data_IF_179795656912
#
_entry.id   IF_179795656912
#
_cell.length_a   1.000
_cell.length_b   1.000
_cell.length_c   1.000
_cell.angle_alpha   90.00
_cell.angle_beta   90.00
_cell.angle_gamma   90.00
#
_symmetry.space_group_name_H-M   'P 1'
#
loop_
_entity.id
_entity.type
_entity.pdbx_description
1 polymer ?
#
# COMPACT_ATOMS: atom_id res chain seq x y z
N UNK A 1 11.08 38.08 9.13
CA UNK A 1 9.50 37.35 9.94
C UNK A 1 9.11 36.39 8.62
N UNK A 2 9.09 34.92 9.25
CA UNK A 2 9.01 34.01 8.61
C UNK A 2 7.67 34.21 7.81
N UNK A 3 7.33 34.30 6.53
CA UNK A 3 6.06 34.24 5.46
C UNK A 3 5.56 33.12 5.73
N UNK A 4 3.83 33.08 6.49
CA UNK A 4 2.47 32.34 7.02
C UNK A 4 2.98 30.99 5.84
N UNK A 5 2.88 31.02 4.72
CA UNK A 5 3.17 29.73 3.76
C UNK A 5 4.04 29.33 4.08
N UNK A 6 5.51 29.28 4.66
CA UNK A 6 6.63 28.69 4.76
C UNK A 6 6.07 28.19 6.28
N UNK A 7 5.94 28.69 7.16
CA UNK A 7 5.45 27.88 8.60
C UNK A 7 4.51 26.99 8.41
N UNK A 8 3.41 27.56 7.42
CA UNK A 8 2.31 26.08 7.34
C UNK A 8 3.28 24.69 6.92
N UNK A 9 3.68 25.28 5.33
CA UNK A 9 4.83 24.10 4.69
C UNK A 9 5.91 23.16 5.72
N UNK A 10 6.62 23.85 6.56
CA UNK A 10 7.31 23.45 7.43
C UNK A 10 6.55 22.21 8.34
N UNK A 11 5.07 22.79 9.69
CA UNK A 11 4.90 22.29 9.82
C UNK A 11 3.87 20.78 9.47
N UNK A 12 3.57 21.15 8.41
CA UNK A 12 3.20 19.97 7.48
C UNK A 12 3.96 18.96 6.97
N UNK A 13 5.22 18.85 6.82
CA UNK A 13 6.02 18.03 6.91
C UNK A 13 7.09 17.59 7.73
N UNK A 14 6.60 18.42 9.04
CA UNK A 14 7.38 17.93 10.14
C UNK A 14 5.94 16.56 10.58
N UNK A 15 4.56 17.02 10.12
CA UNK A 15 3.69 15.72 10.79
C UNK A 15 3.69 14.91 9.04
N UNK A 16 4.13 14.97 8.49
CA UNK A 16 4.24 13.71 7.59
C UNK A 16 2.35 13.71 6.63
N UNK A 17 2.38 15.24 6.72
CA UNK A 17 0.74 15.38 5.88
C UNK A 17 0.91 15.84 4.42
N UNK A 18 0.20 15.34 3.71
CA UNK A 18 0.50 16.18 2.18
C UNK A 18 -0.45 17.23 2.33
N UNK A 19 -0.06 18.07 0.94
CA UNK A 19 -1.01 19.10 1.40
C UNK A 19 -2.70 19.49 1.11
N UNK A 20 -2.83 18.19 0.26
CA UNK A 20 -4.48 17.78 0.27
C UNK A 20 -4.71 17.52 1.73
N UNK A 21 -4.33 16.77 2.35
CA UNK A 21 -4.75 16.53 3.71
C UNK A 21 -5.12 17.66 4.86
N UNK A 22 -3.90 18.67 4.49
CA UNK A 22 -3.99 19.51 5.89
C UNK A 22 -4.50 21.02 4.81
N UNK A 23 -5.09 20.90 3.87
CA UNK A 23 -5.75 21.89 3.19
C UNK A 23 -7.36 21.35 3.48
N UNK A 24 -7.78 20.04 3.70
CA UNK A 24 -8.99 19.64 3.90
C UNK A 24 -9.53 20.06 5.48
N UNK A 25 -8.21 19.81 6.05
CA UNK A 25 -8.41 20.12 7.38
C UNK A 25 -8.15 21.61 8.05
N UNK A 26 -8.20 22.57 7.41
CA UNK A 26 -7.74 23.88 7.21
C UNK A 26 -9.43 24.40 6.62
N UNK A 27 -9.82 23.48 5.79
CA UNK A 27 -11.27 23.83 4.83
C UNK A 27 -10.75 24.93 3.56
N UNK A 28 -9.78 24.30 2.89
CA UNK A 28 -9.92 25.07 1.86
C UNK A 28 -9.70 24.07 0.67
N UNK A 29 -9.01 24.37 -0.70
CA UNK A 29 -8.67 23.40 -1.59
C UNK A 29 -6.91 23.16 -1.48
N UNK A 30 -6.32 22.08 -2.14
CA UNK A 30 -5.13 21.74 -2.24
C UNK A 30 -4.39 22.44 -3.06
N UNK A 31 -4.82 23.51 -4.04
CA UNK A 31 -4.40 24.30 -5.04
C UNK A 31 -4.20 25.33 -4.52
N UNK A 32 -5.08 25.97 -3.01
CA UNK A 32 -5.50 27.32 -2.70
C UNK A 32 -3.93 26.82 -1.14
N UNK A 33 -3.92 25.87 -0.76
CA UNK A 33 -2.65 25.62 -0.43
C UNK A 33 -1.41 25.35 -1.01
N UNK A 34 -1.18 25.42 -1.87
CA UNK A 34 0.02 25.11 -2.75
C UNK A 34 0.98 26.55 -2.80
N UNK A 35 -0.50 27.62 -3.41
CA UNK A 35 -0.33 29.04 -3.71
C UNK A 35 0.24 29.69 -2.99
N UNK A 36 -0.19 29.42 -1.49
CA UNK A 36 -0.37 29.67 -0.30
C UNK A 36 1.55 29.41 0.45
N UNK A 37 1.50 28.22 0.41
CA UNK A 37 3.13 27.70 0.54
C UNK A 37 4.44 28.06 0.04
N UNK A 38 3.65 28.13 -1.23
CA UNK A 38 4.89 28.60 -2.31
C UNK A 38 4.95 30.35 -2.43
N UNK A 39 4.27 30.91 -1.22
CA UNK A 39 4.43 32.75 -1.42
C UNK A 39 3.53 33.32 -2.64
N UNK A 40 2.58 32.57 -3.42
CA UNK A 40 2.07 32.98 -4.56
C UNK A 40 0.50 33.57 -4.16
N UNK A 41 0.16 33.39 -2.94
CA UNK A 41 -1.11 33.96 -2.39
C UNK A 41 -0.83 34.33 -0.88
N UNK A 42 -1.37 35.29 -0.85
CA UNK A 42 -1.11 35.89 0.74
C UNK A 42 -2.85 35.38 1.59
N UNK A 43 -2.27 34.97 2.91
CA UNK A 43 -3.82 34.43 3.51
C UNK A 43 -4.73 36.06 4.05
N UNK A 44 -5.45 36.54 3.52
CA UNK A 44 -6.47 38.14 3.55
C UNK A 44 -7.26 37.98 3.97
N UNK A 45 -8.06 36.78 4.87
CA UNK A 45 -8.92 36.29 5.53
C UNK A 45 -8.30 36.54 6.91
N UNK A 46 -8.82 37.03 8.48
CA UNK A 46 -8.26 37.28 9.63
C UNK A 46 -8.91 35.73 10.29
N UNK A 47 -10.20 35.29 9.86
CA UNK A 47 -10.41 34.04 10.48
C UNK A 47 -10.32 33.10 9.90
N UNK A 48 -9.54 32.48 8.79
CA UNK A 48 -8.62 31.83 7.93
C UNK A 48 -7.49 31.91 8.73
N UNK A 49 -6.58 32.76 8.55
CA UNK A 49 -5.38 32.97 9.53
C UNK A 49 -5.51 32.18 10.58
N UNK A 50 -6.23 32.92 11.76
CA UNK A 50 -6.35 32.48 13.12
C UNK A 50 -6.56 30.60 13.03
N UNK A 51 -7.61 30.86 12.21
CA UNK A 51 -7.68 29.26 12.35
C UNK A 51 -6.11 28.49 11.97
N UNK A 52 -5.70 28.46 11.14
CA UNK A 52 -4.11 27.88 10.56
C UNK A 52 -2.89 28.11 11.86
N UNK A 53 -3.07 29.73 12.35
CA UNK A 53 -2.60 29.68 13.27
C UNK A 53 -2.64 29.18 14.30
N UNK A 54 -3.85 28.43 14.85
CA UNK A 54 -4.06 27.68 15.59
C UNK A 54 -3.78 26.16 15.43
N UNK A 55 -4.45 25.29 14.45
CA UNK A 55 -3.60 24.71 13.58
C UNK A 55 -2.24 24.28 13.39
N UNK A 56 -1.22 24.88 13.31
CA UNK A 56 -0.14 24.77 13.58
C UNK A 56 0.66 24.77 14.57
N UNK A 57 0.02 25.15 15.61
CA UNK A 57 0.43 26.04 17.46
C UNK A 57 0.64 26.90 17.67
N UNK A 58 0.57 27.72 16.59
CA UNK A 58 1.81 29.45 16.92
C UNK A 58 0.42 30.12 17.81
N UNK A 59 -0.89 29.84 18.41
CA UNK A 59 -2.05 30.16 18.62
C UNK A 59 -2.80 28.87 19.97
N UNK A 60 -3.09 30.17 20.77
CA UNK A 60 -3.23 29.18 22.09
C UNK A 60 -4.90 28.75 22.09
N UNK A 61 -5.58 28.04 21.88
CA UNK A 61 -6.77 27.51 21.76
C UNK A 61 -6.94 25.64 22.29
N UNK A 62 -6.85 25.74 23.56
CA UNK A 62 -6.96 24.15 23.89
C UNK A 62 -7.94 22.91 23.68
N UNK A 63 -9.71 24.08 22.54
CA UNK A 63 -10.60 23.60 22.43
C UNK A 63 -10.15 22.59 21.14
N UNK A 64 -9.96 23.56 20.12
CA UNK A 64 -9.76 23.52 18.62
C UNK A 64 -8.19 22.71 18.65
N UNK A 65 -7.17 22.64 19.47
CA UNK A 65 -6.65 21.65 19.63
C UNK A 65 -6.64 19.62 20.10
N UNK A 66 -7.39 20.35 20.94
CA UNK A 66 -8.22 18.84 20.92
C UNK A 66 -8.88 18.41 19.81
N UNK A 67 -9.64 18.96 19.06
CA UNK A 67 -10.09 18.62 17.61
C UNK A 67 -9.32 18.48 16.33
N UNK A 68 -7.75 18.96 16.93
CA UNK A 68 -6.63 18.89 15.67
C UNK A 68 -5.80 17.48 16.06
N UNK A 69 -5.86 17.72 17.22
CA UNK A 69 -5.00 15.86 17.69
C UNK A 69 -6.04 14.55 17.65
N UNK A 70 -7.23 14.94 17.88
CA UNK A 70 -8.36 14.19 18.18
C UNK A 70 -8.56 13.50 15.80
N UNK A 71 -7.70 14.89 15.20
CA UNK A 71 -8.48 14.01 13.73
C UNK A 71 -6.56 14.09 13.13
N UNK A 72 -5.85 14.33 13.84
CA UNK A 72 -4.29 13.38 13.14
C UNK A 72 -4.44 12.35 12.96
N UNK A 73 -5.20 11.19 13.94
CA UNK A 73 -5.44 10.18 12.77
C UNK A 73 -6.41 10.31 12.19
N UNK A 74 -5.79 10.36 10.20
CA UNK A 74 -7.00 9.82 9.67
C UNK A 74 -6.71 8.49 9.89
N UNK A 75 -8.54 8.45 10.60
CA UNK A 75 -8.85 7.04 10.90
C UNK A 75 -8.66 5.98 10.05
N UNK A 76 -7.51 4.91 9.81
CA UNK A 76 -7.05 3.93 8.51
C UNK A 76 -8.12 3.32 7.97
N UNK A 77 -9.24 3.70 7.21
CA UNK A 77 -9.95 2.89 6.72
C UNK A 77 -9.42 0.94 6.98
N UNK A 78 -9.20 0.59 7.58
CA UNK A 78 -8.76 -0.83 7.89
C UNK A 78 -9.80 -1.76 7.36
N UNK A 79 -11.21 -1.02 6.97
CA UNK A 79 -12.17 -2.12 6.12
C UNK A 79 -12.06 -2.12 4.87
N UNK A 80 -12.25 -0.82 4.21
CA UNK A 80 -12.47 -0.53 2.91
C UNK A 80 -10.50 -0.12 2.32
N UNK A 81 -9.49 0.18 2.87
CA UNK A 81 -7.93 0.49 2.18
C UNK A 81 -7.40 0.14 2.87
N UNK A 82 -6.91 -1.39 3.84
CA UNK A 82 -6.31 -1.30 4.64
C UNK A 82 -4.40 -0.86 4.14
N UNK A 83 -3.82 -0.09 4.76
CA UNK A 83 -2.45 -0.07 4.47
C UNK A 83 -1.61 -1.41 4.26
N UNK A 84 -1.98 -2.20 4.98
CA UNK A 84 -1.19 -3.77 4.43
C UNK A 84 -1.52 -4.56 3.02
N UNK A 85 -3.09 -4.32 2.57
CA UNK A 85 -3.19 -4.61 1.18
C UNK A 85 -2.54 -3.22 0.32
N UNK A 86 -2.09 -2.19 0.70
CA UNK A 86 -1.54 -1.65 -0.60
C UNK A 86 -0.66 -1.72 -1.43
N UNK A 87 0.17 -1.44 -2.74
CA UNK A 87 0.87 -1.78 -3.76
C UNK A 87 1.68 -0.60 -3.70
N UNK A 88 2.80 0.33 -2.45
CA UNK A 88 3.11 1.53 -3.38
C UNK A 88 4.11 1.37 -5.08
N UNK A 89 3.79 2.31 -5.77
CA UNK A 89 3.43 2.72 -7.01
C UNK A 89 2.59 2.04 -7.53
N UNK A 90 1.49 1.42 -7.56
CA UNK A 90 0.02 0.56 -8.57
C UNK A 90 -1.02 1.92 -7.52
N UNK A 91 -1.55 2.10 -8.74
CA UNK A 91 -3.17 2.97 -8.45
C UNK A 91 -3.94 1.34 -8.00
N UNK A 92 -3.83 0.48 -7.68
CA UNK A 92 -4.74 -0.53 -7.25
C UNK A 92 -4.60 -1.61 -6.26
N UNK A 93 -4.68 -2.12 -5.72
CA UNK A 93 -4.63 -3.13 -3.89
C UNK A 93 -4.65 -4.35 -4.39
N UNK A 94 -3.82 -5.20 -3.14
CA UNK A 94 -3.91 -6.82 -3.48
C UNK A 94 -4.80 -7.50 -3.90
N UNK A 95 -6.06 -6.73 -3.74
CA UNK A 95 -7.42 -7.63 -4.13
C UNK A 95 -7.52 -7.67 -5.75
N UNK A 96 -7.21 -6.78 -5.97
CA UNK A 96 -7.12 -6.53 -7.55
C UNK A 96 -5.92 -7.82 -8.42
N UNK A 97 -4.77 -7.24 -7.61
CA UNK A 97 -4.14 -8.09 -8.29
C UNK A 97 -4.00 -9.60 -8.17
N UNK A 98 -4.72 -10.12 -7.07
CA UNK A 98 -5.29 -11.49 -6.93
C UNK A 98 -6.37 -11.94 -7.86
N UNK A 99 -7.45 -10.85 -8.27
CA UNK A 99 -8.49 -11.26 -9.41
C UNK A 99 -7.60 -11.57 -10.57
N UNK A 100 -6.63 -10.95 -10.76
CA UNK A 100 -5.86 -10.35 -12.21
C UNK A 100 -5.25 -11.73 -12.25
N UNK A 101 -4.74 -12.06 -11.29
CA UNK A 101 -4.19 -13.65 -11.17
C UNK A 101 -5.05 -14.57 -11.23
N UNK A 102 -5.72 -14.76 -11.11
CA UNK A 102 -6.48 -15.99 -10.52
C UNK A 102 -7.90 -16.17 -11.85
N UNK A 103 -7.99 -15.18 -12.65
CA UNK A 103 -9.03 -15.18 -13.05
C UNK A 103 -8.98 -16.41 -14.12
N UNK A 104 -10.33 -17.16 -14.48
CA UNK A 104 -10.98 -17.74 -14.91
C UNK A 104 -10.28 -19.57 -14.11
N UNK A 105 -9.37 -19.56 -13.31
CA UNK A 105 -9.16 -20.74 -12.48
C UNK A 105 -10.48 -21.27 -11.89
N UNK A 106 -10.52 -22.33 -11.66
CA UNK A 106 -11.71 -23.37 -11.02
C UNK A 106 -11.25 -23.10 -9.93
N UNK A 107 -12.54 -23.30 -8.30
CA UNK A 107 -12.33 -23.66 -7.59
C UNK A 107 -12.05 -25.84 -7.41
N UNK A 108 -11.25 -25.81 -6.22
CA UNK A 108 -10.58 -24.61 -5.29
C UNK A 108 -9.37 -23.96 -5.41
N UNK A 109 -8.16 -23.70 -6.53
CA UNK A 109 -7.45 -23.38 -6.87
C UNK A 109 -7.40 -22.23 -7.09
N UNK A 110 -8.18 -21.45 -7.61
CA UNK A 110 -8.10 -19.92 -7.68
C UNK A 110 -8.44 -19.28 -6.23
N UNK A 111 -9.52 -20.36 -5.66
CA UNK A 111 -9.41 -19.28 -3.92
C UNK A 111 -8.48 -19.39 -3.62
N UNK A 112 -7.55 -20.37 -3.31
CA UNK A 112 -6.12 -20.91 -2.72
C UNK A 112 -5.07 -20.12 -3.29
N UNK A 113 -5.02 -20.26 -4.27
CA UNK A 113 -3.83 -19.04 -5.33
C UNK A 113 -4.11 -17.34 -4.76
N UNK A 114 -5.54 -16.92 -4.45
CA UNK A 114 -5.55 -15.51 -4.29
C UNK A 114 -5.37 -15.54 -2.58
N UNK A 115 -5.44 -16.55 -1.83
CA UNK A 115 -5.04 -16.45 -0.28
C UNK A 115 -3.72 -16.41 -0.22
N UNK A 116 -2.88 -17.00 -1.41
CA UNK A 116 -1.06 -17.15 -1.55
C UNK A 116 -0.85 -15.67 -1.27
N UNK A 117 -1.57 -15.09 -2.66
CA UNK A 117 -1.10 -13.93 -3.02
C UNK A 117 -1.14 -12.68 -2.19
N UNK A 118 -2.69 -12.80 -1.13
CA UNK A 118 -3.05 -11.72 -0.13
C UNK A 118 -2.12 -11.87 0.80
N UNK A 119 -1.43 -13.38 1.13
CA UNK A 119 -0.41 -13.81 2.42
C UNK A 119 0.84 -13.02 1.79
N UNK A 120 1.38 -12.90 0.54
CA UNK A 120 2.55 -12.54 -0.11
C UNK A 120 2.60 -11.07 0.34
N UNK A 121 1.65 -10.42 0.06
CA UNK A 121 1.98 -8.67 -0.04
C UNK A 121 1.65 -8.12 1.33
N UNK A 122 0.99 -8.96 1.53
CA UNK A 122 0.86 -8.81 3.94
C UNK A 122 2.22 -9.00 4.45
N UNK A 123 2.78 -9.84 4.33
CA UNK A 123 4.08 -10.26 5.17
C UNK A 123 4.42 -9.43 5.74
N UNK A 124 5.21 -8.45 4.97
CA UNK A 124 6.35 -7.30 5.30
C UNK A 124 5.77 -6.27 6.31
N UNK A 125 4.28 -6.22 5.91
CA UNK A 125 3.25 -5.14 5.81
C UNK A 125 2.55 -5.64 7.34
N UNK A 126 2.48 -6.22 7.89
CA UNK A 126 1.52 -7.07 8.94
C UNK A 126 2.22 -8.01 9.52
N UNK A 127 2.18 -9.23 9.46
CA UNK A 127 2.10 -10.64 10.24
C UNK A 127 3.59 -11.40 10.20
N UNK A 128 4.20 -11.17 9.43
CA UNK A 128 5.51 -11.31 8.96
C UNK A 128 5.17 -12.59 8.53
N UNK A 129 6.54 -13.82 9.32
CA UNK A 129 6.37 -14.97 9.56
C UNK A 129 5.11 -15.91 9.41
N UNK A 130 4.24 -15.65 10.39
CA UNK A 130 2.97 -15.95 9.79
C UNK A 130 2.00 -16.02 8.69
N UNK A 131 2.43 -14.91 8.05
CA UNK A 131 1.89 -14.92 6.42
C UNK A 131 2.24 -16.04 5.39
N UNK A 132 4.07 -16.19 5.72
CA UNK A 132 4.27 -16.78 5.03
C UNK A 132 4.21 -18.19 5.12
N UNK A 133 4.44 -18.62 6.48
CA UNK A 133 3.55 -19.96 6.92
C UNK A 133 2.25 -20.37 6.63
N UNK A 134 1.14 -18.98 6.26
CA UNK A 134 -0.28 -20.01 5.56
C UNK A 134 -0.36 -19.72 4.19
N UNK A 135 0.59 -18.72 3.60
CA UNK A 135 0.79 -18.99 1.70
C UNK A 135 1.60 -20.16 1.53
N UNK A 136 2.70 -20.94 2.25
CA UNK A 136 2.80 -22.38 2.25
C UNK A 136 2.01 -23.16 2.71
N UNK A 137 0.99 -23.26 3.44
CA UNK A 137 0.25 -24.39 4.05
C UNK A 137 -0.86 -23.90 2.62
N UNK A 138 -1.44 -23.07 2.10
CA UNK A 138 -2.17 -23.30 0.69
C UNK A 138 -1.54 -23.90 -0.12
N UNK A 139 -0.17 -23.39 -0.28
CA UNK A 139 0.31 -23.85 -1.70
C UNK A 139 0.53 -25.60 -1.51
N UNK A 140 1.04 -26.45 0.20
CA UNK A 140 1.01 -27.09 0.29
C UNK A 140 -0.29 -28.21 -0.25
N UNK A 141 -1.53 -27.47 0.11
CA UNK A 141 -3.56 -27.65 -0.20
C UNK A 141 -2.96 -28.15 -1.41
N UNK A 142 -2.43 -27.13 -2.57
CA UNK A 142 -2.77 -26.94 -3.67
C UNK A 142 -2.26 -28.21 -4.72
N UNK A 143 -0.68 -28.48 -3.92
CA UNK A 143 -0.06 -29.49 -4.31
C UNK A 143 -0.66 -31.19 -4.03
N UNK A 144 -1.09 -30.92 -2.77
CA UNK A 144 -1.68 -32.63 -2.26
C UNK A 144 -2.90 -32.45 -3.29
N UNK A 145 -3.75 -31.81 -3.79
CA UNK A 145 -4.76 -31.83 -4.43
C UNK A 145 -4.29 -32.14 -5.71
N UNK A 146 -3.61 -32.26 -6.45
CA UNK A 146 -2.49 -31.94 -7.88
C UNK A 146 -3.58 -31.01 -8.38
N UNK A 147 -4.07 -30.04 -7.90
CA UNK A 147 -5.04 -28.98 -8.44
C UNK A 147 -4.30 -28.10 -9.89
N UNK A 148 -2.91 -28.06 -9.13
CA UNK A 148 -2.55 -27.11 -10.33
C UNK A 148 -2.10 -28.13 -11.94
N UNK A 149 -2.06 -29.22 -11.81
CA UNK A 149 -1.71 -30.21 -12.79
C UNK A 149 -2.91 -30.50 -13.80
N UNK A 150 -4.10 -30.38 -13.08
CA UNK A 150 -5.18 -30.42 -14.14
C UNK A 150 -5.57 -28.87 -14.90
N UNK A 151 -5.27 -28.06 -14.65
CA UNK A 151 -5.65 -26.25 -15.06
C UNK A 151 -4.12 -25.98 -16.04
N UNK A 152 -4.51 -25.85 -17.30
CA UNK A 152 -3.46 -25.20 -18.18
C UNK A 152 -3.90 -23.81 -17.81
N UNK A 153 -2.71 -23.04 -17.17
CA UNK A 153 -2.78 -21.54 -17.07
C UNK A 153 -2.16 -20.45 -17.97
N UNK A 154 -2.72 -19.68 -18.95
CA UNK A 154 -2.45 -19.31 -19.87
C UNK A 154 -1.95 -17.70 -19.00
N UNK A 155 -2.15 -17.48 -17.63
CA UNK A 155 -1.63 -16.11 -17.54
C UNK A 155 -0.02 -16.31 -17.18
N UNK A 156 0.46 -14.80 -17.49
CA UNK A 156 1.68 -14.37 -17.66
C UNK A 156 1.70 -13.29 -16.75
N UNK A 157 3.38 -12.61 -16.36
CA UNK A 157 3.13 -11.41 -15.81
C UNK A 157 2.69 -10.34 -16.48
N UNK A 158 3.13 -10.23 -18.07
CA UNK A 158 2.93 -9.25 -19.07
C UNK A 158 1.33 -9.23 -18.82
N UNK A 159 0.70 -9.79 -19.24
CA UNK A 159 -1.10 -10.31 -19.45
C UNK A 159 -1.41 -9.71 -18.19
N UNK A 160 -1.14 -9.86 -16.81
CA UNK A 160 -1.30 -9.91 -15.90
C UNK A 160 -0.89 -8.09 -15.57
N UNK A 161 0.15 -7.69 -15.78
CA UNK A 161 0.60 -6.39 -15.56
C UNK A 161 -0.68 -5.16 -16.41
N UNK A 162 -0.88 -5.67 -17.71
CA UNK A 162 -1.50 -5.16 -18.91
C UNK A 162 -3.23 -5.25 -18.33
N UNK A 163 -3.54 -6.23 -17.77
CA UNK A 163 -5.30 -6.06 -17.12
C UNK A 163 -5.06 -5.19 -16.09
N UNK A 164 -4.06 -4.97 -15.41
CA UNK A 164 -3.96 -3.93 -14.41
C UNK A 164 -3.54 -2.55 -14.91
N UNK A 165 -3.07 -2.16 -16.18
CA UNK A 165 -2.43 -0.89 -16.55
C UNK A 165 -1.47 -0.59 -16.57
N UNK A 166 -0.47 -1.44 -15.95
CA UNK A 166 0.90 -1.21 -15.02
C UNK A 166 1.65 -2.22 -16.00
N UNK A 167 3.19 -1.97 -15.38
CA UNK A 167 4.27 -3.25 -15.99
C UNK A 167 4.87 -4.21 -14.37
N UNK A 168 4.69 -5.01 -14.89
CA UNK A 168 5.42 -6.38 -14.09
C UNK A 168 6.45 -5.63 -12.68
N UNK A 169 7.41 -4.68 -13.07
CA UNK A 169 8.50 -4.36 -12.66
C UNK A 169 8.05 -3.20 -11.85
N UNK A 170 6.95 -2.80 -12.02
CA UNK A 170 6.03 -1.29 -11.01
C UNK A 170 5.18 -2.38 -9.90
N UNK A 171 4.94 -3.66 -10.38
CA UNK A 171 4.11 -4.54 -9.15
C UNK A 171 5.06 -4.94 -7.89
N UNK A 172 6.20 -5.29 -8.51
CA UNK A 172 6.76 -6.73 -8.14
C UNK A 172 7.67 -5.14 -7.12
N UNK A 173 8.40 -4.38 -7.53
CA UNK A 173 9.03 -3.32 -6.43
C UNK A 173 8.23 -2.80 -5.46
N UNK A 174 6.73 -2.35 -5.88
CA UNK A 174 6.01 -2.09 -4.72
C UNK A 174 5.32 -2.86 -3.74
N UNK A 175 5.64 -4.40 -4.11
CA UNK A 175 5.49 -5.49 -3.04
C UNK A 175 6.49 -5.65 -1.86
N UNK A 176 7.68 -5.57 -2.82
CA UNK A 176 8.99 -5.60 -2.41
C UNK A 176 9.17 -4.07 -1.46
N UNK A 177 8.36 -2.95 -1.60
CA UNK A 177 9.01 -2.06 -0.80
C UNK A 177 9.74 -2.22 0.75
N UNK A 178 10.96 -1.71 0.85
CA UNK A 178 11.73 -2.27 2.16
C UNK A 178 12.29 -3.17 1.94
N UNK A 179 12.19 -4.22 1.34
CA UNK A 179 12.86 -5.40 1.42
C UNK A 179 14.56 -5.21 1.19
N UNK A 180 15.14 -6.66 1.57
CA UNK A 180 16.52 -6.74 1.13
C UNK A 180 16.59 -7.11 -0.50
N UNK A 181 17.58 -6.85 -1.26
CA UNK A 181 17.97 -7.30 -2.44
C UNK A 181 17.72 -8.86 -2.90
N UNK A 182 18.10 -9.48 -1.62
CA UNK A 182 18.15 -11.19 -1.73
C UNK A 182 16.58 -11.53 -1.81
N UNK A 183 15.81 -10.79 -0.65
CA UNK A 183 14.57 -11.35 -0.64
C UNK A 183 13.54 -10.98 -1.64
N UNK A 184 13.84 -9.08 -2.12
CA UNK A 184 13.38 -8.86 -3.47
C UNK A 184 13.03 -9.96 -4.47
N UNK A 185 14.54 -10.11 -4.79
CA UNK A 185 14.82 -11.30 -5.84
C UNK A 185 13.76 -12.72 -6.04
N UNK A 186 13.63 -13.51 -4.14
CA UNK A 186 12.90 -14.26 -4.15
C UNK A 186 11.80 -13.87 -3.99
N UNK A 187 11.14 -12.74 -3.62
CA UNK A 187 9.57 -12.83 -3.94
C UNK A 187 9.78 -12.44 -5.07
N UNK A 188 10.22 -11.93 -6.75
CA UNK A 188 9.60 -11.95 -7.52
C UNK A 188 9.87 -13.14 -8.01
N UNK A 189 10.50 -14.46 -7.77
CA UNK A 189 10.50 -15.42 -7.95
C UNK A 189 9.59 -16.50 -7.44
N UNK A 190 9.15 -16.07 -6.24
CA UNK A 190 7.81 -16.50 -5.61
C UNK A 190 6.56 -16.34 -6.63
N UNK A 191 6.12 -15.22 -6.97
CA UNK A 191 5.74 -14.77 -7.42
C UNK A 191 5.69 -15.63 -9.30
N UNK A 192 6.41 -15.52 -10.07
CA UNK A 192 6.96 -16.12 -10.72
C UNK A 192 6.30 -17.36 -10.75
N UNK A 193 6.75 -17.97 -10.19
CA UNK A 193 6.66 -19.86 -9.86
C UNK A 193 4.72 -20.13 -9.57
N UNK A 194 4.23 -18.90 -8.73
CA UNK A 194 2.94 -19.12 -8.42
C UNK A 194 2.07 -18.42 -9.90
N UNK A 195 2.77 -17.64 -10.56
CA UNK A 195 1.60 -18.22 -12.05
C UNK A 195 2.28 -18.94 -13.03
N UNK A 196 2.79 -19.56 -13.00
CA UNK A 196 3.12 -20.84 -13.35
C UNK A 196 3.35 -22.14 -13.28
N UNK A 197 2.12 -21.82 -12.24
CA UNK A 197 2.02 -22.83 -11.61
C UNK A 197 2.82 -23.88 -11.38
N UNK A 198 4.14 -23.69 -11.02
CA UNK A 198 5.00 -24.50 -9.90
C UNK A 198 4.88 -23.97 -9.10
N UNK A 199 4.48 -24.90 -8.08
CA UNK A 199 3.85 -24.79 -6.61
C UNK A 199 5.21 -25.59 -5.70
N UNK A 200 5.79 -26.61 -5.81
CA UNK A 200 7.29 -26.59 -5.54
C UNK A 200 7.81 -25.63 -5.46
N UNK A 201 8.13 -24.83 -6.61
CA UNK A 201 8.99 -23.42 -6.54
C UNK A 201 8.86 -22.60 -5.89
N UNK A 202 7.58 -22.52 -6.22
CA UNK A 202 7.03 -20.92 -5.20
C UNK A 202 7.17 -21.20 -3.58
N UNK A 203 6.95 -22.72 -2.92
CA UNK A 203 7.00 -22.84 -1.70
C UNK A 203 8.79 -23.01 -1.44
N UNK A 204 9.50 -23.61 -2.18
CA UNK A 204 10.63 -23.43 -2.50
C UNK A 204 11.07 -21.60 -1.71
N UNK A 205 10.92 -20.88 -2.80
CA UNK A 205 11.56 -19.67 -2.57
C UNK A 205 10.70 -19.39 -1.61
N UNK A 206 9.98 -19.29 -0.58
CA UNK A 206 9.51 -18.70 0.36
C UNK A 206 9.70 -18.85 1.14
N UNK A 207 10.09 -20.34 1.97
CA UNK A 207 10.89 -21.52 2.57
C UNK A 207 12.42 -20.01 2.85
N UNK A 208 12.82 -19.95 1.41
CA UNK A 208 14.62 -19.27 1.74
C UNK A 208 13.78 -18.15 1.98
N UNK A 209 12.72 -17.45 1.77
CA UNK A 209 12.47 -15.69 2.13
C UNK A 209 12.48 -15.73 3.66
N UNK A 210 11.88 -17.09 4.35
CA UNK A 210 11.63 -17.44 5.67
C UNK A 210 13.11 -17.28 6.71
N UNK A 211 13.87 -18.17 5.64
CA UNK A 211 15.13 -18.27 6.17
C UNK A 211 15.95 -16.99 6.12
N UNK A 212 15.95 -15.92 5.89
CA UNK A 212 16.76 -14.67 5.43
C UNK A 212 16.15 -13.58 6.89
N UNK A 213 14.89 -13.96 7.65
CA UNK A 213 14.37 -13.23 8.77
C UNK A 213 13.61 -11.98 7.72
#
# INVERSE_FOLDING_TARGET
>A
MLHIGRKIKKFRIENNLSQKEFAEKIGVTQGFLSYVENGRLNIESPSLEKKILIAIGEAPDEDLRKDFEKNVELASDNVHSPKHYMIPGCNFECKDLSDAIVRNMPNPLGTRIWNVVKYLVRAEKKNGLEDYNKAVEYLSWIEKGNEADEYDNENTLENIADKLKTDWTTIIMGICEGYTAKKAILMNETFRNLIALNIPGAINCISKIIELG
#
